data_IF_116938124418
#
_entry.id   IF_116938124418
#
_cell.length_a   1.000
_cell.length_b   1.000
_cell.length_c   1.000
_cell.angle_alpha   90.00
_cell.angle_beta   90.00
_cell.angle_gamma   90.00
#
_symmetry.space_group_name_H-M   'P 1'
#
loop_
_entity.id
_entity.type
_entity.pdbx_description
1 polymer ?
#
# COMPACT_ATOMS: atom_id res chain seq x y z
N UNK A 1 9.02 27.20 -4.80
CA UNK A 1 8.49 25.62 -5.17
C UNK A 1 8.70 25.53 -6.63
N UNK A 2 8.88 23.96 -6.53
CA UNK A 2 9.46 23.75 -8.31
C UNK A 2 8.62 22.69 -8.22
N UNK A 3 7.37 22.36 -9.26
CA UNK A 3 7.15 21.18 -9.29
C UNK A 3 7.09 20.74 -10.66
N UNK A 4 7.42 19.74 -11.03
CA UNK A 4 7.85 18.54 -12.19
C UNK A 4 7.03 18.16 -12.99
N UNK A 5 7.36 17.85 -14.24
CA UNK A 5 6.44 17.60 -15.07
C UNK A 5 5.19 15.83 -14.71
N UNK A 6 6.37 15.17 -13.86
CA UNK A 6 5.81 14.04 -13.22
C UNK A 6 4.49 14.27 -12.26
N UNK A 7 4.71 15.45 -11.49
CA UNK A 7 3.78 15.59 -10.35
C UNK A 7 4.51 16.11 -9.21
N UNK A 8 5.61 15.35 -9.00
CA UNK A 8 6.88 15.51 -7.63
C UNK A 8 6.84 17.03 -7.79
N UNK A 9 6.94 17.67 -6.46
CA UNK A 9 7.16 19.01 -6.02
C UNK A 9 8.31 18.69 -5.17
N UNK A 10 9.73 20.28 -5.00
CA UNK A 10 10.40 20.23 -4.17
C UNK A 10 10.08 22.19 -3.59
N UNK A 11 10.77 22.29 -2.35
CA UNK A 11 10.94 23.52 -1.71
C UNK A 11 12.17 23.49 -1.26
N UNK A 12 12.70 24.85 -1.21
CA UNK A 12 14.06 25.61 -0.87
C UNK A 12 14.15 26.88 -1.32
N UNK A 13 14.89 27.57 -0.56
CA UNK A 13 15.16 28.92 -0.95
C UNK A 13 16.41 29.14 -2.02
N UNK A 14 16.95 27.89 -2.07
CA UNK A 14 17.32 27.95 -3.45
C UNK A 14 17.50 27.80 -4.92
N UNK A 15 15.73 27.10 -4.54
CA UNK A 15 15.31 27.02 -5.84
C UNK A 15 14.77 27.97 -6.93
N UNK A 16 14.83 28.33 -7.76
CA UNK A 16 14.78 29.45 -8.56
C UNK A 16 13.86 28.90 -9.98
N UNK A 17 13.47 29.75 -11.12
CA UNK A 17 13.08 29.23 -12.44
C UNK A 17 13.71 28.58 -13.14
N UNK A 18 15.33 29.06 -12.85
CA UNK A 18 16.56 28.44 -13.82
C UNK A 18 17.27 27.08 -13.11
N UNK A 19 16.62 26.64 -12.16
CA UNK A 19 16.99 25.78 -11.36
C UNK A 19 17.00 24.37 -12.24
N UNK A 20 15.63 24.16 -12.64
CA UNK A 20 14.84 23.01 -13.85
C UNK A 20 14.61 23.39 -14.89
N UNK A 21 15.01 23.54 -15.83
CA UNK A 21 14.25 23.83 -17.21
C UNK A 21 13.38 23.79 -17.70
N UNK A 22 12.69 22.25 -17.08
CA UNK A 22 11.26 21.11 -17.42
C UNK A 22 10.79 21.21 -16.16
N UNK A 23 10.50 22.05 -15.63
CA UNK A 23 9.83 22.29 -14.54
C UNK A 23 8.73 23.37 -14.47
N UNK A 24 8.04 23.43 -13.24
CA UNK A 24 7.12 24.98 -13.05
C UNK A 24 7.54 25.70 -11.65
N UNK A 25 8.39 26.47 -12.14
CA UNK A 25 8.35 27.63 -10.39
C UNK A 25 6.93 28.30 -10.09
N UNK A 26 6.91 28.08 -8.95
CA UNK A 26 5.73 29.07 -8.27
C UNK A 26 6.38 29.71 -6.97
N UNK A 27 5.47 30.97 -6.10
CA UNK A 27 5.66 31.24 -5.37
C UNK A 27 5.40 30.32 -4.10
N UNK A 28 5.89 29.98 -3.03
CA UNK A 28 6.22 28.96 -1.99
C UNK A 28 4.84 29.29 -1.32
N UNK A 29 4.23 30.21 -1.11
CA UNK A 29 2.94 31.10 -0.51
C UNK A 29 2.22 31.23 -1.05
N UNK A 30 2.57 30.92 -2.63
CA UNK A 30 1.04 30.99 -3.58
C UNK A 30 -0.54 30.65 -3.29
N UNK A 31 -1.73 30.37 -3.59
CA UNK A 31 -2.45 29.43 -3.42
C UNK A 31 -2.17 28.40 -4.22
N UNK A 32 -1.61 28.35 -5.11
CA UNK A 32 -1.46 26.95 -6.16
C UNK A 32 0.03 26.08 -5.53
N UNK A 33 0.77 26.81 -4.91
CA UNK A 33 1.62 26.55 -3.70
C UNK A 33 0.49 25.12 -2.74
N UNK A 34 -0.19 25.83 -2.34
CA UNK A 34 -1.06 25.68 -1.25
C UNK A 34 -1.99 23.93 -1.60
N UNK A 35 -2.83 24.18 -2.89
CA UNK A 35 -3.35 23.32 -3.73
C UNK A 35 -2.45 21.92 -3.66
N UNK A 36 -1.17 22.28 -4.41
CA UNK A 36 -0.20 21.24 -4.80
C UNK A 36 0.26 20.73 -3.63
N UNK A 37 0.34 21.09 -2.18
CA UNK A 37 0.59 20.12 -0.91
C UNK A 37 -0.28 19.67 -0.35
N UNK A 38 -1.45 20.21 -0.53
CA UNK A 38 -3.05 19.71 -0.25
C UNK A 38 -3.58 18.20 -0.87
N UNK A 39 -3.20 18.15 -1.99
CA UNK A 39 -3.23 17.31 -3.03
C UNK A 39 -2.42 16.55 -3.48
N UNK A 40 -0.99 16.38 -3.30
CA UNK A 40 -0.28 15.77 -3.25
C UNK A 40 -0.31 13.98 -2.84
N UNK A 41 0.08 12.77 -2.98
CA UNK A 41 0.83 13.01 -4.82
C UNK A 41 -0.30 12.84 -5.88
N UNK A 42 -1.81 12.85 -5.72
CA UNK A 42 -2.78 12.47 -6.13
C UNK A 42 -3.36 13.81 -7.06
N UNK A 43 -2.63 14.44 -8.18
CA UNK A 43 -3.13 15.77 -8.63
C UNK A 43 -2.43 15.20 -10.28
N UNK A 44 -3.17 16.28 -11.03
CA UNK A 44 -3.30 16.95 -12.21
C UNK A 44 -2.89 17.92 -12.33
N UNK A 45 -1.68 18.83 -13.01
CA UNK A 45 -1.11 19.74 -13.59
C UNK A 45 -1.93 19.82 -14.80
N UNK A 46 -2.43 21.53 -14.88
CA UNK A 46 -3.55 22.55 -15.79
C UNK A 46 -2.08 23.51 -16.08
N UNK A 47 -1.67 23.29 -17.27
CA UNK A 47 -1.11 24.06 -17.94
C UNK A 47 -1.89 24.22 -19.17
N UNK A 48 -1.29 26.21 -19.62
CA UNK A 48 -1.78 26.62 -20.49
C UNK A 48 -0.58 27.69 -20.50
N UNK A 49 -0.34 27.47 -22.02
CA UNK A 49 1.24 28.42 -22.88
C UNK A 49 2.36 28.35 -22.11
N UNK A 50 2.46 26.63 -21.57
CA UNK A 50 3.62 26.24 -21.15
C UNK A 50 3.87 26.94 -19.88
N UNK A 51 2.76 27.16 -19.27
CA UNK A 51 2.81 27.56 -17.40
C UNK A 51 1.75 26.90 -16.85
N UNK A 52 2.48 26.32 -15.59
CA UNK A 52 1.62 25.95 -15.18
C UNK A 52 0.56 26.96 -14.02
N UNK A 53 -1.07 26.97 -14.23
CA UNK A 53 -1.89 27.82 -13.92
C UNK A 53 -2.76 27.13 -12.84
N UNK A 54 -2.93 25.39 -12.78
CA UNK A 54 -3.68 25.18 -11.64
C UNK A 54 -3.16 23.87 -11.42
N UNK A 55 -3.59 23.30 -10.19
CA UNK A 55 -3.85 21.58 -10.18
C UNK A 55 -5.18 21.21 -9.73
N UNK A 56 -5.81 20.19 -10.61
CA UNK A 56 -6.97 19.00 -10.46
C UNK A 56 -6.54 18.03 -9.91
N UNK A 57 -7.42 17.34 -8.60
CA UNK A 57 -7.28 16.48 -7.74
C UNK A 57 -7.36 15.22 -8.56
N UNK A 58 -6.94 14.06 -8.52
CA UNK A 58 -7.67 13.08 -9.13
C UNK A 58 -7.81 12.14 -8.69
N UNK A 59 -8.28 10.70 -9.17
CA UNK A 59 -8.37 9.75 -8.24
C UNK A 59 -7.23 8.81 -8.36
N UNK A 60 -6.99 7.95 -7.57
CA UNK A 60 -6.08 6.86 -7.29
C UNK A 60 -6.53 5.86 -7.97
N UNK A 61 -5.06 5.69 -8.98
CA UNK A 61 -5.15 4.19 -9.82
C UNK A 61 -5.41 3.41 -8.34
N UNK A 62 -6.06 2.00 -9.23
CA UNK A 62 -6.14 0.48 -8.10
C UNK A 62 -5.22 0.15 -7.80
N UNK A 63 -3.95 0.18 -8.33
CA UNK A 63 -2.55 -0.30 -7.54
C UNK A 63 -1.78 0.42 -6.93
N UNK A 64 -2.19 2.16 -6.62
CA UNK A 64 -1.67 2.84 -5.79
C UNK A 64 -2.69 2.52 -3.89
N UNK A 65 -4.37 2.22 -4.83
CA UNK A 65 -5.20 1.97 -3.74
C UNK A 65 -4.56 0.62 -3.00
N UNK A 66 -3.96 -0.25 -4.17
CA UNK A 66 -3.97 -1.48 -3.61
C UNK A 66 -2.50 -1.09 -2.57
N UNK A 67 -1.29 -0.25 -2.74
CA UNK A 67 -0.38 -0.04 -1.77
C UNK A 67 -0.17 0.49 -0.58
N UNK A 68 -1.59 1.03 -0.75
CA UNK A 68 -2.46 1.68 0.70
C UNK A 68 -3.21 0.57 1.41
N UNK A 69 -2.85 -0.54 1.39
CA UNK A 69 -3.48 -1.54 1.80
C UNK A 69 -1.96 -1.84 2.86
N UNK A 70 -2.53 -2.22 4.34
CA UNK A 70 -1.53 -2.87 5.28
C UNK A 70 -1.16 -4.10 4.01
N UNK A 71 0.52 -4.38 3.42
CA UNK A 71 1.22 -5.83 3.07
C UNK A 71 1.09 -6.50 4.25
N UNK A 72 0.98 -7.49 4.50
CA UNK A 72 1.48 -8.51 5.63
C UNK A 72 2.84 -8.83 4.95
N UNK A 73 3.48 -8.40 6.56
CA UNK A 73 5.17 -8.31 6.38
C UNK A 73 5.43 -10.63 6.06
N UNK A 74 6.55 -10.45 5.94
CA UNK A 74 6.77 -11.70 5.81
C UNK A 74 6.94 -12.59 6.53
N UNK A 75 7.33 -12.23 7.99
CA UNK A 75 6.90 -12.39 9.08
C UNK A 75 5.43 -13.18 9.47
N UNK A 76 4.41 -12.44 9.68
CA UNK A 76 2.98 -12.28 9.30
C UNK A 76 2.30 -13.59 8.45
N UNK A 77 2.52 -13.61 7.04
CA UNK A 77 2.84 -14.45 6.18
C UNK A 77 3.20 -15.87 6.92
N UNK A 78 4.09 -15.56 7.08
CA UNK A 78 5.27 -17.22 7.88
C UNK A 78 4.26 -17.85 9.18
N UNK A 79 3.86 -16.54 10.09
CA UNK A 79 3.02 -17.21 11.16
C UNK A 79 1.70 -17.49 10.92
N UNK A 80 1.24 -17.02 9.95
CA UNK A 80 -0.32 -17.45 9.22
C UNK A 80 -0.37 -18.90 8.51
N UNK A 81 1.23 -18.82 7.93
CA UNK A 81 1.24 -20.29 7.52
C UNK A 81 1.44 -21.50 8.72
N UNK A 82 2.33 -21.35 9.28
CA UNK A 82 2.32 -22.08 10.90
C UNK A 82 1.23 -22.27 11.44
N UNK A 83 0.45 -21.24 11.84
CA UNK A 83 -0.95 -21.66 12.39
C UNK A 83 -2.04 -22.34 11.42
N UNK A 84 -2.03 -22.24 10.32
CA UNK A 84 -2.82 -23.33 9.26
C UNK A 84 -1.93 -24.63 9.40
N UNK A 85 -0.55 -24.64 9.47
CA UNK A 85 -0.06 -26.21 9.30
C UNK A 85 -0.29 -26.81 10.47
N UNK A 86 -0.10 -26.17 11.72
CA UNK A 86 -0.60 -26.73 13.13
C UNK A 86 -2.07 -26.84 13.00
N UNK A 87 -3.25 -26.31 12.87
CA UNK A 87 -4.40 -26.54 12.37
C UNK A 87 -4.37 -27.96 12.11
N UNK A 88 -4.22 -28.41 10.81
CA UNK A 88 -4.00 -29.25 9.56
C UNK A 88 -3.67 -30.34 10.60
N UNK A 89 -2.48 -30.67 11.74
CA UNK A 89 -1.81 -31.80 12.50
C UNK A 89 -2.80 -31.73 13.76
N UNK A 90 -2.89 -30.88 13.58
CA UNK A 90 -3.71 -31.05 14.88
C UNK A 90 -5.41 -31.86 14.62
N UNK A 91 -5.92 -31.51 13.05
CA UNK A 91 -7.50 -32.18 12.88
C UNK A 91 -6.96 -33.38 12.78
N UNK A 92 -5.31 -33.80 11.68
CA UNK A 92 -5.52 -35.24 11.44
C UNK A 92 -4.96 -36.12 12.81
N UNK A 93 -4.26 -34.99 14.02
CA UNK A 93 -3.71 -36.32 15.21
C UNK A 93 -5.51 -36.24 15.89
N UNK A 94 -6.48 -35.63 15.67
CA UNK A 94 -7.72 -35.58 16.23
C UNK A 94 -8.52 -37.22 15.50
N UNK A 95 -8.09 -37.04 14.38
CA UNK A 95 -8.63 -38.64 13.38
C UNK A 95 -8.37 -39.60 13.95
N UNK A 96 -6.73 -39.93 13.93
CA UNK A 96 -5.84 -40.68 14.36
C UNK A 96 -6.09 -41.10 15.85
N UNK A 97 -6.69 -40.67 16.49
CA UNK A 97 -6.64 -40.85 17.82
C UNK A 97 -8.37 -41.65 17.98
N UNK A 98 -9.21 -40.94 17.49
CA UNK A 98 -10.57 -41.59 17.23
C UNK A 98 -10.54 -42.93 16.60
N UNK A 99 -9.95 -43.25 15.39
CA UNK A 99 -9.66 -44.63 15.35
C UNK A 99 -8.93 -45.46 15.86
N UNK A 100 -7.78 -44.91 17.02
CA UNK A 100 -7.77 -45.66 17.58
C UNK A 100 -7.88 -46.06 19.11
N UNK A 101 -9.47 -45.15 19.67
CA UNK A 101 -10.32 -45.63 20.29
C UNK A 101 -11.22 -46.42 19.57
N UNK A 102 -11.56 -46.29 18.62
CA UNK A 102 -13.06 -47.35 17.94
C UNK A 102 -12.19 -48.93 17.95
N UNK A 103 -10.72 -48.90 17.59
CA UNK A 103 -10.48 -49.96 17.47
C UNK A 103 -10.20 -50.63 18.73
N UNK A 104 -9.58 -49.98 20.02
CA UNK A 104 -9.75 -50.61 21.35
C UNK A 104 -11.07 -50.80 22.31
N UNK A 105 -12.46 -50.11 21.57
CA UNK A 105 -13.49 -50.41 22.28
C UNK A 105 -13.95 -51.55 21.22
N UNK A 106 -13.78 -52.20 19.85
CA UNK A 106 -14.56 -53.21 19.26
C UNK A 106 -13.53 -54.33 19.91
N UNK A 107 -12.33 -54.02 20.48
CA UNK A 107 -11.80 -55.35 21.01
C UNK A 107 -12.52 -55.91 22.35
N UNK A 108 -12.53 -54.78 23.61
CA UNK A 108 -13.07 -54.90 24.80
C UNK A 108 -14.50 -55.39 24.66
N UNK A 109 -15.31 -55.80 23.51
CA UNK A 109 -16.57 -55.91 23.95
C UNK A 109 -17.24 -57.43 23.17
N UNK A 110 -16.52 -58.49 23.52
CA UNK A 110 -16.41 -59.45 23.33
C UNK A 110 -16.13 -59.95 24.90
N UNK A 111 -17.14 -60.81 25.31
CA UNK A 111 -17.42 -61.38 26.48
C UNK A 111 -18.87 -62.22 26.96
#
# INVERSE_FOLDING_TARGET
>A
MIVHANGSYETGEWLTADTYPNAYYIADDSELAAKVRTLYPYYTLVTENGALIDVTERAKTPEEEAALLPQKSPEELRIESLEADNVALMTALADVYEQLIAIQTNEGGGA
#
